data_IF_977533474671
#
_entry.id   IF_977533474671
#
_cell.length_a   1.000
_cell.length_b   1.000
_cell.length_c   1.000
_cell.angle_alpha   90.00
_cell.angle_beta   90.00
_cell.angle_gamma   90.00
#
_symmetry.space_group_name_H-M   'P 1'
#
loop_
_entity.id
_entity.type
_entity.pdbx_description
1 polymer ?
#
# COMPACT_ATOMS: atom_id res chain seq x y z
N UNK A 1 -18.88 -4.92 -7.80
CA UNK A 1 -17.73 -5.15 -7.00
C UNK A 1 -18.07 -6.24 -6.85
N UNK A 2 -17.40 -7.61 -7.65
CA UNK A 2 -17.47 -8.67 -8.20
C UNK A 2 -16.09 -9.38 -7.63
N UNK A 3 -16.13 -10.28 -7.11
CA UNK A 3 -14.78 -10.71 -6.02
C UNK A 3 -13.63 -10.88 -6.84
N UNK A 4 -12.69 -9.70 -6.46
CA UNK A 4 -11.64 -9.38 -7.24
C UNK A 4 -10.53 -10.25 -6.45
N UNK A 5 -10.36 -11.89 -7.64
CA UNK A 5 -9.33 -12.27 -7.91
C UNK A 5 -8.23 -11.55 -7.74
N UNK A 6 -7.51 -12.04 -6.46
CA UNK A 6 -6.39 -10.87 -5.71
C UNK A 6 -5.32 -10.76 -6.95
N UNK A 7 -4.97 -9.98 -7.83
CA UNK A 7 -3.82 -9.01 -8.54
C UNK A 7 -3.09 -8.93 -7.11
N UNK A 8 -1.34 -8.85 -8.53
CA UNK A 8 -0.30 -8.55 -7.19
C UNK A 8 -0.44 -7.15 -6.67
N UNK A 9 -1.83 -6.26 -6.84
CA UNK A 9 -1.85 -4.93 -6.24
C UNK A 9 -0.96 -4.41 -5.13
N UNK A 10 -1.02 -5.32 -3.72
CA UNK A 10 -0.79 -5.22 -2.56
C UNK A 10 0.71 -5.70 -2.75
N UNK A 11 0.92 -6.55 -3.71
CA UNK A 11 2.65 -6.95 -3.60
C UNK A 11 3.34 -5.64 -4.53
N UNK A 12 2.29 -4.80 -5.47
CA UNK A 12 3.01 -3.78 -5.82
C UNK A 12 2.76 -2.42 -5.12
N UNK A 13 1.63 -2.32 -4.44
CA UNK A 13 2.16 -1.37 -3.12
C UNK A 13 3.17 -1.35 -2.38
N UNK A 14 3.46 -3.26 -1.89
CA UNK A 14 4.54 -2.88 -1.00
C UNK A 14 6.10 -2.74 -1.50
N UNK A 15 6.32 -3.32 -2.67
CA UNK A 15 7.23 -2.60 -3.32
C UNK A 15 7.79 -1.38 -3.75
N UNK A 16 6.29 -0.40 -3.57
CA UNK A 16 6.60 1.20 -3.58
C UNK A 16 6.55 1.43 -2.14
N UNK A 17 6.19 0.98 -1.14
CA UNK A 17 6.60 1.53 0.20
C UNK A 17 7.64 0.69 0.88
N UNK A 18 7.79 -0.50 -0.24
CA UNK A 18 9.43 -1.11 0.60
C UNK A 18 10.62 0.07 -0.30
N UNK A 19 10.15 0.97 -1.01
CA UNK A 19 10.99 1.90 -2.30
C UNK A 19 11.83 0.89 -2.97
N UNK A 20 11.32 0.15 -3.48
CA UNK A 20 11.70 -1.15 -4.21
C UNK A 20 11.47 -0.70 -6.15
N UNK A 21 10.15 0.48 -5.67
CA UNK A 21 9.84 1.00 -7.04
C UNK A 21 9.75 2.14 -6.67
N UNK A 22 10.20 2.88 -7.85
CA UNK A 22 9.52 4.59 -7.75
C UNK A 22 8.49 4.82 -7.90
N UNK A 23 7.84 6.23 -7.14
CA UNK A 23 6.77 6.72 -7.91
C UNK A 23 6.63 6.67 -8.98
N UNK A 24 5.80 6.42 -9.54
CA UNK A 24 5.58 7.59 -11.49
C UNK A 24 5.53 8.60 -11.24
N UNK A 25 6.05 8.85 -12.42
CA UNK A 25 6.88 10.32 -12.45
C UNK A 25 6.01 10.96 -14.24
N UNK A 26 5.33 10.09 -14.67
CA UNK A 26 5.00 10.21 -15.61
C UNK A 26 3.70 11.11 -16.25
N UNK A 27 4.04 12.30 -16.03
CA UNK A 27 2.08 12.66 -16.37
C UNK A 27 1.94 13.51 -15.10
N UNK A 28 0.88 14.30 -15.30
CA UNK A 28 0.10 14.97 -14.30
C UNK A 28 -1.62 14.99 -14.16
N UNK A 29 -2.03 14.84 -13.08
CA UNK A 29 -3.72 15.10 -13.12
C UNK A 29 -3.75 16.70 -12.57
N UNK A 30 -5.16 16.98 -13.12
CA UNK A 30 -5.06 18.69 -13.45
C UNK A 30 -6.90 18.39 -12.60
N UNK A 31 -6.71 19.39 -11.71
CA UNK A 31 -8.07 19.78 -11.56
C UNK A 31 -8.28 21.03 -11.79
N UNK A 32 -9.72 21.03 -12.77
CA UNK A 32 -10.59 22.45 -13.24
C UNK A 32 -11.14 23.07 -12.32
N UNK A 33 -11.83 24.58 -12.19
CA UNK A 33 -12.91 25.30 -12.01
C UNK A 33 -14.22 24.62 -12.00
N UNK A 34 -14.15 23.98 -13.41
CA UNK A 34 -16.19 23.30 -13.08
C UNK A 34 -15.66 21.89 -12.55
N UNK A 35 -14.76 21.85 -11.64
CA UNK A 35 -14.73 20.35 -11.12
C UNK A 35 -14.79 19.32 -12.10
N UNK A 36 -14.08 19.57 -13.50
CA UNK A 36 -12.97 18.80 -13.65
C UNK A 36 -12.10 17.80 -13.57
N UNK A 37 -11.71 16.75 -14.13
CA UNK A 37 -10.05 16.36 -14.03
C UNK A 37 -9.82 16.30 -15.31
N UNK A 38 -8.92 16.66 -15.80
CA UNK A 38 -7.51 16.26 -17.03
C UNK A 38 -6.34 15.43 -16.54
N UNK A 39 -5.74 15.00 -17.74
CA UNK A 39 -4.63 14.17 -17.52
C UNK A 39 -3.79 14.98 -18.59
N UNK A 40 -2.49 15.10 -18.13
CA UNK A 40 -1.91 16.27 -19.17
C UNK A 40 0.04 15.30 -19.20
N UNK A 41 0.04 14.71 -20.21
CA UNK A 41 1.68 14.33 -20.39
C UNK A 41 3.32 15.33 -19.77
N UNK A 42 1.99 16.62 -20.45
CA UNK A 42 3.63 17.66 -20.39
C UNK A 42 2.84 18.36 -18.93
N UNK A 43 3.82 19.25 -18.45
CA UNK A 43 3.70 20.09 -17.06
C UNK A 43 2.66 21.07 -17.15
N UNK A 44 1.43 21.12 -16.81
CA UNK A 44 0.48 22.46 -17.26
C UNK A 44 1.14 24.14 -16.86
N UNK A 45 1.39 24.68 -17.77
CA UNK A 45 2.16 25.98 -16.83
C UNK A 45 0.84 27.04 -16.63
N UNK A 46 2.01 28.23 -15.64
CA UNK A 46 0.50 29.00 -15.13
C UNK A 46 -0.35 28.53 -13.98
N UNK A 47 -0.13 27.25 -13.48
CA UNK A 47 -0.75 26.39 -11.87
C UNK A 47 0.22 26.33 -11.24
N UNK A 48 -0.02 25.91 -10.16
CA UNK A 48 0.10 25.67 -9.05
C UNK A 48 0.60 23.51 -9.21
N UNK A 49 1.66 23.10 -9.70
CA UNK A 49 2.18 22.21 -9.18
C UNK A 49 1.73 20.95 -8.00
N UNK A 50 2.19 20.40 -7.88
CA UNK A 50 2.22 19.19 -6.58
C UNK A 50 2.88 18.21 -6.63
N UNK A 51 4.07 18.57 -6.46
CA UNK A 51 4.89 17.42 -6.07
C UNK A 51 4.77 16.65 -5.31
N UNK A 52 5.79 15.52 -4.80
CA UNK A 52 5.75 14.32 -4.07
C UNK A 52 6.05 15.05 -2.76
N UNK A 53 7.26 15.61 -2.54
CA UNK A 53 7.76 16.42 -1.59
C UNK A 53 6.79 17.39 -1.09
N UNK A 54 6.21 18.15 -1.93
CA UNK A 54 4.64 18.92 -1.23
C UNK A 54 3.56 18.25 -0.38
N UNK A 55 3.39 17.46 -1.04
CA UNK A 55 2.62 16.37 -0.32
C UNK A 55 2.67 15.80 0.69
N UNK A 56 4.09 15.18 0.97
CA UNK A 56 4.78 14.67 1.99
C UNK A 56 4.95 15.70 3.02
N UNK A 57 5.25 17.09 2.66
CA UNK A 57 5.18 18.46 3.54
C UNK A 57 4.02 18.66 3.74
N UNK A 58 3.02 18.77 3.57
CA UNK A 58 1.73 19.32 3.94
C UNK A 58 1.03 18.25 4.87
N UNK A 59 1.23 16.80 3.91
CA UNK A 59 1.11 15.57 5.41
C UNK A 59 1.28 16.06 6.72
N UNK A 60 3.21 16.12 6.81
CA UNK A 60 3.54 16.41 8.00
C UNK A 60 2.89 17.29 8.44
N UNK A 61 3.04 18.55 7.98
CA UNK A 61 2.27 20.01 8.58
C UNK A 61 1.02 19.42 9.17
N UNK A 62 0.66 19.13 8.49
CA UNK A 62 -1.04 19.34 8.37
C UNK A 62 -1.08 18.39 10.10
N UNK A 63 -0.36 16.92 10.19
CA UNK A 63 -0.51 16.52 11.26
C UNK A 63 -0.02 16.71 12.56
N UNK A 64 1.44 17.91 12.38
CA UNK A 64 1.42 18.60 13.54
C UNK A 64 0.63 19.95 13.76
N UNK A 65 -0.41 20.08 12.87
CA UNK A 65 -1.37 20.90 13.63
C UNK A 65 -2.57 20.08 14.62
N UNK A 66 -2.80 19.31 13.67
CA UNK A 66 -3.73 18.06 14.92
C UNK A 66 -3.27 17.79 15.67
N UNK A 67 -1.69 17.52 16.24
CA UNK A 67 -1.30 17.04 17.18
C UNK A 67 -1.05 18.59 18.37
N UNK A 68 -0.67 19.43 17.71
CA UNK A 68 -0.70 20.29 18.84
C UNK A 68 -1.85 20.72 19.29
N UNK A 69 -2.85 20.72 18.50
CA UNK A 69 -4.16 21.05 18.69
C UNK A 69 -4.74 20.09 19.75
N UNK A 70 -5.03 19.04 19.29
CA UNK A 70 -5.47 17.63 20.63
C UNK A 70 -4.46 18.11 21.36
N UNK A 71 -2.86 18.58 21.37
CA UNK A 71 -2.26 18.06 22.47
C UNK A 71 -2.96 19.17 23.73
N UNK A 72 -3.22 20.54 23.13
CA UNK A 72 -3.74 21.44 23.79
C UNK A 72 -4.93 21.34 24.24
N UNK A 73 -5.78 20.22 23.69
CA UNK A 73 -7.05 20.12 24.84
C UNK A 73 -7.10 19.07 26.07
N UNK A 74 -8.58 19.02 27.22
CA UNK A 74 -8.64 18.73 27.96
C UNK A 74 -8.57 16.83 27.54
N UNK A 75 -8.58 16.54 26.57
CA UNK A 75 -8.43 14.77 26.36
C UNK A 75 -7.41 14.21 26.01
N UNK A 76 -5.90 15.06 26.10
CA UNK A 76 -4.64 15.13 25.92
C UNK A 76 -4.36 14.20 27.45
N UNK A 77 -5.05 13.29 27.76
CA UNK A 77 -4.55 12.40 28.60
C UNK A 77 -4.21 10.61 28.67
N UNK A 78 -3.27 10.41 28.60
CA UNK A 78 -2.92 8.83 28.30
C UNK A 78 -3.21 8.79 27.41
N UNK A 79 -2.80 9.28 25.47
CA UNK A 79 -2.71 8.72 24.43
C UNK A 79 -1.51 8.04 24.58
N UNK A 80 -1.76 6.89 23.76
CA UNK A 80 -1.07 5.70 23.81
C UNK A 80 -0.89 5.11 22.06
N UNK A 81 -1.65 6.06 21.28
CA UNK A 81 -1.28 5.75 19.63
C UNK A 81 -1.55 6.97 18.48
N UNK A 82 -1.21 7.35 17.48
CA UNK A 82 -1.35 7.93 16.53
C UNK A 82 -1.39 7.00 15.22
N UNK A 83 -2.04 7.41 14.59
CA UNK A 83 -2.20 7.05 13.03
C UNK A 83 -2.51 7.89 12.11
N UNK A 84 -1.17 7.75 11.10
CA UNK A 84 -1.88 8.32 10.02
C UNK A 84 -2.14 7.00 9.10
N UNK A 85 -3.40 7.40 8.48
CA UNK A 85 -4.32 6.61 7.73
C UNK A 85 -4.51 7.09 6.41
N UNK A 86 -3.92 6.23 4.98
CA UNK A 86 -4.21 6.28 3.96
C UNK A 86 -5.08 4.66 3.39
N UNK A 87 -6.18 5.00 2.90
CA UNK A 87 -6.69 3.44 2.44
C UNK A 87 -7.17 3.69 0.85
N UNK A 88 -7.40 2.82 0.22
CA UNK A 88 -7.78 2.26 -1.24
C UNK A 88 -9.03 3.14 -1.54
N UNK A 89 -9.75 3.98 -0.94
CA UNK A 89 -10.47 4.64 -1.65
C UNK A 89 -9.50 6.35 -1.45
N UNK A 90 -8.17 6.60 -1.82
CA UNK A 90 -7.42 7.77 -2.04
C UNK A 90 -8.18 8.55 -0.32
N UNK A 91 -8.70 7.87 0.60
CA UNK A 91 -8.47 9.32 1.56
C UNK A 91 -7.70 9.06 2.79
N UNK A 92 -7.78 10.49 3.70
CA UNK A 92 -6.27 10.77 4.35
C UNK A 92 -7.68 11.15 5.61
N UNK A 93 -6.62 10.07 6.98
CA UNK A 93 -7.41 10.52 7.90
C UNK A 93 -6.10 9.99 9.37
N UNK A 94 -6.66 10.69 10.14
CA UNK A 94 -5.53 10.72 11.25
C UNK A 94 -6.01 10.46 12.44
N UNK A 95 -6.05 9.20 13.26
CA UNK A 95 -6.59 8.60 13.92
C UNK A 95 -5.38 8.47 15.36
N UNK A 96 -6.52 9.20 16.65
CA UNK A 96 -5.45 9.25 18.09
C UNK A 96 -6.61 8.26 18.69
N UNK A 97 -6.03 7.53 20.32
CA UNK A 97 -6.82 7.21 20.95
C UNK A 97 -5.90 7.81 22.52
N UNK A 98 -6.99 7.61 23.18
CA UNK A 98 -6.33 7.44 24.73
C UNK A 98 -6.81 6.19 25.34
N UNK A 99 -6.16 5.89 26.72
CA UNK A 99 -6.78 4.58 27.72
C UNK A 99 -8.22 4.28 28.07
N UNK A 100 -8.62 5.59 28.33
CA UNK A 100 -9.72 6.05 29.06
C UNK A 100 -10.53 5.61 27.97
N UNK A 101 -10.64 5.97 26.67
CA UNK A 101 -11.23 5.97 25.36
C UNK A 101 -11.27 4.05 25.14
N UNK A 102 -10.47 3.59 25.20
CA UNK A 102 -10.37 2.32 24.83
C UNK A 102 -11.16 1.31 25.87
N UNK A 103 -10.92 1.80 27.19
CA UNK A 103 -11.52 1.01 28.44
C UNK A 103 -13.12 1.41 28.17
N UNK A 104 -13.85 2.50 27.48
CA UNK A 104 -15.31 2.41 27.58
C UNK A 104 -15.58 1.33 26.39
N UNK A 105 -15.01 1.55 25.31
CA UNK A 105 -15.47 0.96 23.95
C UNK A 105 -14.99 -0.60 24.24
N UNK A 106 -14.08 -1.23 25.22
CA UNK A 106 -14.02 -2.80 25.53
C UNK A 106 -14.81 -3.20 26.53
N UNK A 107 -15.48 -2.35 27.52
CA UNK A 107 -16.69 -2.71 28.50
C UNK A 107 -17.90 -2.73 27.37
N UNK A 108 -18.00 -1.78 26.02
CA UNK A 108 -19.16 -2.18 25.39
C UNK A 108 -18.92 -3.42 24.49
N UNK A 109 -17.89 -3.73 24.13
CA UNK A 109 -17.60 -4.98 23.53
C UNK A 109 -17.73 -5.93 24.64
N UNK A 110 -17.33 -5.86 25.25
CA UNK A 110 -17.52 -7.24 26.76
C UNK A 110 -18.66 -7.55 26.98
N UNK A 111 -20.12 -6.66 26.99
CA UNK A 111 -21.20 -6.32 27.54
C UNK A 111 -21.93 -6.69 26.08
N UNK A 112 -21.66 -6.33 25.25
CA UNK A 112 -22.39 -6.93 24.47
C UNK A 112 -22.27 -8.33 23.61
N UNK A 113 -20.84 -8.61 23.64
CA UNK A 113 -20.41 -10.42 23.57
C UNK A 113 -19.88 -11.06 24.46
N UNK A 114 -20.77 -11.68 25.07
CA UNK A 114 -20.35 -12.00 26.82
C UNK A 114 -18.83 -13.11 26.31
N UNK A 115 -18.04 -13.66 26.95
CA UNK A 115 -16.74 -14.31 26.61
C UNK A 115 -15.85 -13.96 25.76
N UNK A 116 -16.12 -13.16 25.07
CA UNK A 116 -15.31 -12.50 24.16
C UNK A 116 -14.06 -11.08 24.69
N UNK A 117 -13.09 -10.66 24.45
CA UNK A 117 -12.11 -9.84 24.43
C UNK A 117 -12.16 -10.16 26.26
N UNK A 118 -11.42 -11.43 26.59
CA UNK A 118 -10.62 -11.78 27.81
C UNK A 118 -9.57 -11.84 28.03
N UNK A 119 -8.95 -12.48 27.00
CA UNK A 119 -7.56 -13.02 26.85
C UNK A 119 -6.86 -11.18 25.87
N UNK A 120 -5.38 -11.10 26.14
CA UNK A 120 -4.96 -10.16 25.92
C UNK A 120 -4.62 -10.14 24.63
N UNK A 121 -4.60 -10.97 23.55
CA UNK A 121 -4.69 -10.79 22.18
C UNK A 121 -6.01 -10.44 21.85
N UNK A 122 -7.24 -10.36 21.59
CA UNK A 122 -8.65 -10.21 21.40
C UNK A 122 -8.63 -8.44 22.39
N UNK A 123 -7.64 -8.24 23.08
CA UNK A 123 -7.92 -6.99 24.00
C UNK A 123 -7.38 -5.77 23.15
N UNK A 124 -6.26 -6.94 22.85
CA UNK A 124 -5.04 -5.93 21.87
C UNK A 124 -5.31 -5.68 20.58
N UNK A 125 -6.06 -6.73 19.99
CA UNK A 125 -6.52 -6.38 18.42
C UNK A 125 -7.86 -5.07 18.46
N UNK A 126 -8.75 -5.13 19.79
CA UNK A 126 -9.74 -4.34 19.77
C UNK A 126 -8.87 -2.76 20.09
N UNK A 127 -8.04 -2.69 21.03
CA UNK A 127 -7.01 -1.37 21.13
C UNK A 127 -6.70 -0.80 20.15
N UNK A 128 -6.10 -1.43 19.22
CA UNK A 128 -4.97 -0.77 17.79
C UNK A 128 -6.34 -1.25 16.75
N UNK A 129 -7.77 -1.32 16.64
CA UNK A 129 -8.72 -1.55 15.94
C UNK A 129 -9.17 0.45 15.31
N UNK A 130 -8.69 0.63 14.16
CA UNK A 130 -8.93 1.95 14.00
C UNK A 130 -9.88 2.75 14.10
N UNK A 131 -11.20 1.60 13.08
CA UNK A 131 -12.37 1.84 13.72
C UNK A 131 -13.45 2.04 14.30
N UNK A 132 -12.83 1.45 15.50
CA UNK A 132 -13.13 2.00 17.26
C UNK A 132 -12.33 3.21 17.73
N UNK A 133 -11.75 3.88 17.01
CA UNK A 133 -11.01 4.82 17.86
C UNK A 133 -11.79 5.87 17.91
N UNK A 134 -11.40 6.32 18.61
CA UNK A 134 -12.41 7.87 19.65
C UNK A 134 -12.04 9.61 18.91
N UNK A 135 -11.40 9.83 18.44
CA UNK A 135 -10.84 10.47 18.45
C UNK A 135 -10.00 10.46 16.18
N UNK A 136 -10.74 10.94 15.33
CA UNK A 136 -10.79 10.76 14.04
C UNK A 136 -10.58 12.10 13.76
N UNK A 137 -9.62 12.27 12.31
CA UNK A 137 -9.76 13.66 12.06
C UNK A 137 -9.20 13.89 10.34
N UNK A 138 -10.12 14.38 9.88
CA UNK A 138 -9.75 14.54 8.18
C UNK A 138 -9.40 16.04 8.22
N UNK A 139 -9.33 16.31 6.51
CA UNK A 139 -8.25 17.23 6.11
C UNK A 139 -8.73 18.82 6.83
N UNK A 140 -10.36 18.99 7.07
CA UNK A 140 -11.05 20.37 8.09
C UNK A 140 -9.98 20.53 8.97
N UNK A 141 -9.28 19.50 9.70
CA UNK A 141 -8.55 19.36 10.70
C UNK A 141 -7.30 19.77 10.91
N UNK A 142 -6.32 19.68 9.55
CA UNK A 142 -5.29 19.67 9.57
C UNK A 142 -4.82 21.18 9.21
N UNK A 143 -5.49 21.96 9.39
CA UNK A 143 -5.19 23.45 9.41
C UNK A 143 -5.24 23.94 7.94
N UNK A 144 -4.12 24.72 7.64
CA UNK A 144 -4.29 25.34 6.13
C UNK A 144 -3.40 24.11 4.93
N UNK A 145 -2.91 23.32 5.72
CA UNK A 145 -2.70 22.41 4.82
C UNK A 145 -4.00 21.52 4.53
N UNK A 146 -4.86 20.92 5.02
CA UNK A 146 -5.67 20.66 5.05
C UNK A 146 -6.57 20.62 3.89
N UNK A 147 -5.95 21.82 3.06
CA UNK A 147 -6.81 22.49 1.43
C UNK A 147 -6.34 21.63 0.46
N UNK A 148 -4.79 21.30 0.87
CA UNK A 148 -4.23 20.70 0.41
C UNK A 148 -4.66 18.82 -0.51
N UNK A 149 -4.84 18.63 0.93
CA UNK A 149 -5.09 16.94 1.43
C UNK A 149 -6.85 16.68 0.85
N UNK A 150 -7.52 18.18 0.88
CA UNK A 150 -8.96 17.74 0.26
C UNK A 150 -8.59 18.49 -1.11
N UNK A 151 -8.10 18.88 -1.71
CA UNK A 151 -7.94 19.15 -2.99
C UNK A 151 -7.34 17.56 -3.82
N UNK A 152 -6.20 16.90 -3.15
CA UNK A 152 -6.20 15.15 -3.65
C UNK A 152 -7.41 14.33 -3.19
N UNK A 153 -7.80 14.43 -2.53
CA UNK A 153 -8.55 13.25 -2.22
C UNK A 153 -10.04 13.91 -3.31
N UNK A 154 -10.30 15.09 -3.40
CA UNK A 154 -10.97 15.36 -4.63
C UNK A 154 -10.71 14.96 -5.88
N UNK A 155 -9.65 14.77 -6.16
CA UNK A 155 -9.01 14.91 -7.65
C UNK A 155 -9.10 13.67 -7.80
N UNK A 156 -8.31 12.75 -6.75
CA UNK A 156 -8.49 11.26 -6.97
C UNK A 156 -10.03 10.44 -7.14
N UNK A 157 -11.35 11.47 -6.60
CA UNK A 157 -12.30 10.76 -6.93
C UNK A 157 -12.53 10.87 -8.09
N UNK A 158 -12.32 12.01 -8.78
CA UNK A 158 -13.03 12.42 -10.39
C UNK A 158 -11.91 11.77 -11.45
N UNK A 159 -10.62 11.03 -11.06
CA UNK A 159 -9.93 10.41 -11.94
C UNK A 159 -10.07 8.98 -12.35
N UNK A 160 -10.69 8.35 -11.12
CA UNK A 160 -10.97 6.89 -10.83
C UNK A 160 -11.84 6.21 -11.63
N UNK A 161 -12.48 6.87 -13.11
CA UNK A 161 -13.18 6.36 -14.27
C UNK A 161 -12.40 7.30 -15.14
N UNK A 162 -11.49 7.81 -14.99
CA UNK A 162 -10.65 8.87 -16.19
C UNK A 162 -9.99 8.07 -17.14
N UNK A 163 -10.55 8.06 -18.26
CA UNK A 163 -9.36 7.60 -19.44
C UNK A 163 -8.50 8.71 -19.88
N UNK A 164 -7.17 8.20 -19.51
CA UNK A 164 -6.06 9.46 -19.82
C UNK A 164 -6.11 9.14 -20.76
N UNK A 165 -6.35 8.83 -21.83
CA UNK A 165 -6.07 9.36 -23.78
C UNK A 165 -6.94 9.86 -23.91
N UNK A 166 -7.80 10.03 -23.51
CA UNK A 166 -8.95 11.13 -24.18
C UNK A 166 -9.48 12.87 -23.09
N UNK A 167 -8.86 12.63 -22.29
CA UNK A 167 -8.99 13.79 -21.27
C UNK A 167 -7.73 15.14 -21.46
N UNK A 168 -7.00 14.99 -22.02
CA UNK A 168 -6.27 15.94 -22.48
C UNK A 168 -6.83 17.95 -22.21
N UNK A 169 -6.26 18.93 -22.01
CA UNK A 169 -6.87 19.88 -21.16
C UNK A 169 -6.76 20.72 -23.05
N UNK A 170 -8.24 21.51 -22.71
CA UNK A 170 -8.76 22.48 -23.76
C UNK A 170 -8.80 23.36 -23.60
N UNK A 171 -8.88 24.64 -24.50
CA UNK A 171 -8.74 25.90 -24.75
C UNK A 171 -9.64 26.45 -23.62
N UNK A 172 -10.75 25.78 -23.26
CA UNK A 172 -11.73 26.10 -22.72
C UNK A 172 -11.67 25.76 -21.29
N UNK A 173 -11.09 24.76 -20.65
CA UNK A 173 -10.80 24.55 -19.65
C UNK A 173 -9.67 25.51 -18.69
N UNK A 174 -10.30 25.81 -17.33
CA UNK A 174 -9.68 26.68 -15.89
C UNK A 174 -8.93 25.84 -15.19
N UNK A 175 -7.54 25.27 -15.36
CA UNK A 175 -7.03 24.77 -14.28
C UNK A 175 -6.97 25.77 -12.89
N UNK A 176 -7.03 24.72 -11.67
CA UNK A 176 -6.90 25.41 -10.97
C UNK A 176 -5.11 24.88 -9.97
N UNK A 177 -4.76 23.61 -10.05
CA UNK A 177 -4.02 23.07 -9.73
C UNK A 177 -3.84 21.69 -10.29
N UNK A 178 -2.25 21.13 -10.49
CA UNK A 178 -2.14 19.42 -11.01
C UNK A 178 -1.51 18.98 -9.61
N UNK A 179 -1.42 17.44 -9.67
CA UNK A 179 -0.66 16.97 -8.53
C UNK A 179 0.23 15.64 -10.13
N UNK A 180 1.19 15.49 -9.90
CA UNK A 180 2.32 14.76 -10.59
C UNK A 180 0.98 13.10 -10.34
N UNK A 181 1.22 12.84 -11.50
CA UNK A 181 -0.03 11.92 -11.10
C UNK A 181 0.67 10.42 -10.72
N UNK A 182 1.93 9.95 -9.99
CA UNK A 182 2.27 8.86 -9.22
C UNK A 182 1.53 9.53 -7.78
N UNK A 183 1.64 10.61 -7.30
CA UNK A 183 0.61 10.52 -6.11
C UNK A 183 -0.42 10.28 -6.18
N UNK A 184 -1.44 10.39 -7.02
CA UNK A 184 -2.87 9.48 -7.42
C UNK A 184 -2.73 8.29 -7.81
N UNK A 185 -1.72 7.56 -8.65
CA UNK A 185 -1.41 6.26 -8.69
C UNK A 185 -0.48 5.74 -7.70
N UNK A 186 -1.29 5.63 -6.82
CA UNK A 186 -0.97 5.04 -5.14
C UNK A 186 0.48 5.43 -4.60
N UNK A 187 0.96 6.34 -4.96
CA UNK A 187 1.92 7.45 -4.19
C UNK A 187 1.90 7.65 -3.05
N UNK A 188 1.00 8.36 -3.15
CA UNK A 188 -0.03 8.67 -1.82
C UNK A 188 0.24 7.69 -0.19
N UNK A 189 0.23 6.25 -0.63
CA UNK A 189 0.42 5.27 0.60
C UNK A 189 2.08 5.48 1.26
N UNK A 190 3.05 5.63 0.23
CA UNK A 190 4.38 6.39 0.60
C UNK A 190 4.59 7.60 1.22
N UNK A 191 4.10 8.62 0.72
CA UNK A 191 4.18 10.13 1.27
C UNK A 191 3.79 9.83 2.72
N UNK A 192 2.48 9.20 2.69
CA UNK A 192 1.68 9.08 4.28
C UNK A 192 2.92 8.48 5.19
N UNK A 193 3.44 7.27 4.58
CA UNK A 193 5.12 6.91 5.58
C UNK A 193 5.94 7.64 5.68
N UNK A 194 6.58 8.27 4.43
CA UNK A 194 7.33 9.32 4.55
C UNK A 194 7.07 10.69 5.56
N UNK A 195 5.88 11.04 5.66
CA UNK A 195 5.48 12.40 6.38
C UNK A 195 5.67 11.80 8.30
N UNK A 196 5.12 10.27 8.31
CA UNK A 196 4.74 9.71 9.45
C UNK A 196 6.55 9.28 9.97
N UNK A 197 7.41 8.94 9.01
CA UNK A 197 9.06 8.59 9.54
C UNK A 197 9.27 10.70 9.72
N UNK A 198 8.61 11.60 9.11
CA UNK A 198 9.58 12.45 9.24
C UNK A 198 8.98 12.96 10.63
N UNK A 199 7.69 12.96 10.95
CA UNK A 199 7.25 13.72 12.00
C UNK A 199 7.67 12.44 13.39
N UNK A 200 8.29 11.30 13.47
CA UNK A 200 9.13 10.85 14.30
C UNK A 200 10.68 11.57 14.60
N UNK A 201 11.36 11.37 13.19
CA UNK A 201 12.69 12.21 13.37
C UNK A 201 12.76 13.50 13.80
N UNK A 202 11.46 14.05 13.28
CA UNK A 202 11.49 15.77 13.86
C UNK A 202 11.18 15.42 15.94
N UNK A 203 10.74 14.58 15.87
CA UNK A 203 9.68 13.95 17.52
C UNK A 203 8.71 15.08 17.61
N UNK A 204 8.05 14.95 16.65
CA UNK A 204 6.78 16.14 16.74
C UNK A 204 5.73 15.75 17.78
N UNK A 205 5.83 14.39 17.95
CA UNK A 205 4.89 13.16 19.24
C UNK A 205 5.14 13.55 20.10
N UNK A 206 5.93 14.50 20.50
CA UNK A 206 6.42 14.55 22.06
C UNK A 206 5.20 15.27 23.18
N UNK A 207 4.76 16.00 22.56
CA UNK A 207 3.27 16.65 22.78
C UNK A 207 2.30 15.37 23.37
N UNK A 208 2.39 14.16 22.85
CA UNK A 208 1.09 13.19 22.73
C UNK A 208 1.38 12.27 23.78
N UNK A 209 3.07 11.77 23.70
CA UNK A 209 3.78 11.00 24.32
C UNK A 209 3.55 10.94 25.88
N UNK A 210 2.28 10.19 25.88
CA UNK A 210 1.96 9.96 27.60
C UNK A 210 1.96 8.95 28.10
N UNK A 211 2.19 8.01 27.39
CA UNK A 211 2.19 6.62 28.10
C UNK A 211 3.47 5.73 27.79
N UNK A 212 4.37 4.36 28.46
CA UNK A 212 5.55 4.21 28.33
C UNK A 212 5.50 3.31 26.87
N UNK A 213 4.15 2.89 26.40
CA UNK A 213 3.72 2.17 24.93
C UNK A 213 3.51 3.32 23.89
N UNK A 214 2.92 4.31 23.82
CA UNK A 214 3.18 5.38 22.70
C UNK A 214 3.75 4.67 21.58
N UNK A 215 2.43 4.77 20.17
CA UNK A 215 3.46 4.45 18.93
C UNK A 215 2.88 5.12 18.13
N UNK A 216 3.17 5.74 17.22
CA UNK A 216 3.12 6.32 16.20
C UNK A 216 3.21 5.65 14.61
N UNK A 217 2.33 5.50 14.02
CA UNK A 217 2.45 4.84 12.40
C UNK A 217 1.28 4.93 11.61
N UNK A 218 1.84 4.92 10.42
CA UNK A 218 1.20 4.83 9.27
C UNK A 218 0.65 3.57 8.78
N UNK A 219 -0.28 3.50 8.05
CA UNK A 219 -1.02 2.58 7.56
C UNK A 219 -2.26 2.37 6.54
N UNK A 220 -2.26 1.32 5.52
CA UNK A 220 -2.98 1.61 4.32
C UNK A 220 -4.35 0.96 4.17
N UNK A 221 -4.69 0.53 5.76
CA UNK A 221 -5.96 -0.12 5.71
C UNK A 221 -6.23 -1.82 5.09
N UNK A 222 -4.75 -1.92 4.58
CA UNK A 222 -4.73 -3.68 4.77
C UNK A 222 -3.66 -4.06 6.06
N UNK A 223 -4.48 -4.90 6.76
CA UNK A 223 -3.54 -5.55 7.99
C UNK A 223 -2.27 -6.13 7.48
N UNK A 224 -2.31 -6.77 6.54
CA UNK A 224 -1.22 -7.79 6.34
C UNK A 224 0.28 -6.85 5.59
N UNK A 225 0.02 -6.06 4.72
CA UNK A 225 0.67 -4.78 4.54
C UNK A 225 1.13 -4.18 5.93
N UNK A 226 0.53 -3.45 6.97
CA UNK A 226 0.20 -2.51 7.82
C UNK A 226 1.10 -3.40 8.98
N UNK A 227 1.08 -4.61 9.19
CA UNK A 227 1.65 -5.60 10.55
C UNK A 227 3.21 -5.84 9.99
N UNK A 228 3.37 -5.86 8.46
CA UNK A 228 4.53 -6.64 7.85
C UNK A 228 5.39 -5.61 7.46
N UNK A 229 4.60 -4.38 7.48
CA UNK A 229 5.80 -3.12 6.76
C UNK A 229 5.50 -2.38 7.58
N UNK A 230 4.49 -1.07 7.10
CA UNK A 230 4.35 0.22 7.57
C UNK A 230 4.49 0.55 8.65
N UNK A 231 4.03 -0.17 10.05
CA UNK A 231 3.88 -0.52 11.08
C UNK A 231 5.11 -0.50 11.47
N UNK A 232 6.28 -1.39 10.86
CA UNK A 232 8.00 -2.02 11.59
C UNK A 232 8.60 -0.75 10.91
N UNK A 233 8.38 0.24 9.56
CA UNK A 233 8.57 0.92 9.10
C UNK A 233 8.87 2.47 10.38
N UNK A 234 7.85 2.58 10.71
CA UNK A 234 7.62 3.64 12.15
C UNK A 234 7.83 3.35 13.17
N UNK A 235 7.62 1.92 13.82
CA UNK A 235 7.80 1.39 15.18
C UNK A 235 9.01 1.11 15.40
N UNK A 236 9.89 1.08 16.34
CA UNK A 236 10.92 0.33 17.09
C UNK A 236 10.57 -1.10 17.59
N UNK A 237 11.44 -1.93 16.39
CA UNK A 237 11.00 -3.45 16.87
C UNK A 237 10.58 -3.90 18.19
N UNK A 238 11.05 -3.50 19.68
CA UNK A 238 10.75 -4.22 20.72
C UNK A 238 10.34 -3.75 20.86
N UNK A 239 9.89 -2.21 20.59
CA UNK A 239 8.52 -1.75 21.18
C UNK A 239 7.06 -2.05 20.21
N UNK A 240 7.20 -2.47 18.92
CA UNK A 240 6.47 -3.03 18.18
C UNK A 240 6.29 -4.96 18.44
N UNK A 241 6.88 -5.61 19.27
CA UNK A 241 6.41 -6.47 20.12
C UNK A 241 6.24 -6.37 20.99
N UNK A 242 6.37 -5.94 22.01
CA UNK A 242 5.47 -5.30 23.37
C UNK A 242 4.41 -5.00 22.90
N UNK A 243 3.60 -4.33 21.93
CA UNK A 243 2.32 -3.96 21.84
C UNK A 243 1.68 -4.81 21.42
N UNK A 244 2.75 -5.62 20.12
CA UNK A 244 1.75 -7.12 19.17
C UNK A 244 2.92 -8.22 19.56
N UNK A 245 2.42 -9.19 20.78
CA UNK A 245 3.12 -9.77 21.16
C UNK A 245 3.18 -11.47 20.32
N UNK A 246 2.24 -11.58 19.87
CA UNK A 246 1.15 -12.25 19.20
C UNK A 246 2.00 -12.38 17.87
N UNK A 247 2.66 -11.47 17.34
CA UNK A 247 2.90 -11.02 16.19
C UNK A 247 4.66 -11.99 16.11
N UNK A 248 5.12 -11.16 16.61
CA UNK A 248 6.46 -12.16 17.38
C UNK A 248 6.68 -13.41 17.51
N UNK A 249 5.54 -14.13 17.83
CA UNK A 249 5.41 -15.53 17.61
C UNK A 249 4.92 -15.82 16.41
N UNK A 250 4.04 -15.31 15.48
CA UNK A 250 3.93 -15.31 14.27
C UNK A 250 5.16 -15.25 13.45
N UNK A 251 6.21 -14.31 13.57
CA UNK A 251 7.12 -14.28 12.21
C UNK A 251 7.94 -15.34 13.30
N UNK A 252 8.56 -15.74 14.12
CA UNK A 252 8.98 -17.30 14.63
C UNK A 252 8.14 -18.21 14.06
N UNK A 253 6.91 -18.66 13.95
CA UNK A 253 6.56 -19.76 12.88
C UNK A 253 6.60 -19.36 11.35
N UNK A 254 6.59 -18.34 11.31
CA UNK A 254 6.66 -17.96 9.64
C UNK A 254 7.94 -18.71 9.18
N UNK A 255 9.24 -18.14 9.84
CA UNK A 255 10.55 -18.41 9.92
C UNK A 255 10.76 -20.23 9.75
N UNK A 256 10.47 -20.57 10.72
CA UNK A 256 10.24 -22.13 10.73
C UNK A 256 9.48 -22.45 9.05
N UNK A 257 8.24 -22.00 9.05
CA UNK A 257 8.22 -22.84 7.21
C UNK A 257 8.78 -22.30 6.67
N UNK A 258 9.56 -21.52 6.21
CA UNK A 258 10.44 -20.84 5.35
C UNK A 258 11.81 -21.69 4.84
N UNK A 259 12.10 -22.41 6.16
CA UNK A 259 13.08 -22.98 6.58
C UNK A 259 12.93 -24.78 6.03
N UNK A 260 11.57 -24.98 6.20
CA UNK A 260 10.93 -26.17 5.35
C UNK A 260 10.98 -26.06 4.13
N UNK A 261 10.62 -25.16 3.35
CA UNK A 261 10.94 -25.09 2.24
C UNK A 261 11.72 -24.42 1.59
N UNK A 262 13.32 -24.45 2.41
CA UNK A 262 14.53 -23.63 1.67
C UNK A 262 14.96 -24.75 0.84
N UNK A 263 14.45 -26.07 0.68
CA UNK A 263 15.06 -27.19 0.13
C UNK A 263 14.21 -27.15 -1.79
N UNK A 264 12.90 -26.40 -1.80
CA UNK A 264 12.50 -26.19 -2.93
C UNK A 264 13.15 -25.63 -4.32
N UNK A 265 12.98 -26.48 -5.30
CA UNK A 265 13.51 -25.45 -6.63
C UNK A 265 12.65 -24.69 -7.31
N UNK A 266 13.09 -23.44 -7.85
CA UNK A 266 12.66 -22.39 -8.72
C UNK A 266 11.10 -22.66 -8.62
N UNK A 267 10.71 -23.90 -9.48
CA UNK A 267 9.71 -24.01 -9.70
C UNK A 267 8.77 -24.80 -8.91
N UNK A 268 9.25 -25.74 -8.14
CA UNK A 268 8.59 -26.00 -6.62
C UNK A 268 7.97 -24.80 -6.06
N UNK A 269 8.82 -23.83 -5.85
CA UNK A 269 8.69 -22.75 -5.26
C UNK A 269 7.42 -21.47 -5.53
N UNK A 270 7.98 -21.57 -6.96
CA UNK A 270 6.47 -21.05 -7.36
C UNK A 270 5.51 -21.72 -7.65
N UNK A 271 5.31 -22.64 -7.57
CA UNK A 271 3.97 -23.44 -7.56
C UNK A 271 3.28 -23.15 -6.45
N UNK A 272 4.06 -23.87 -4.98
CA UNK A 272 3.87 -23.81 -3.42
C UNK A 272 3.08 -22.49 -3.58
N UNK A 273 3.73 -20.81 -4.00
CA UNK A 273 3.21 -19.75 -3.82
C UNK A 273 2.25 -19.12 -4.44
N UNK A 274 2.04 -19.86 -5.99
CA UNK A 274 1.19 -19.46 -6.77
C UNK A 274 0.08 -20.20 -6.28
N UNK A 275 0.05 -21.01 -5.77
CA UNK A 275 -1.01 -22.09 -5.20
C UNK A 275 -1.75 -21.45 -4.04
N UNK A 276 -0.71 -20.97 -3.20
CA UNK A 276 -0.88 -20.04 -2.08
C UNK A 276 -1.14 -18.41 -2.21
N UNK A 277 -1.52 -17.78 -2.89
CA UNK A 277 -1.86 -16.51 -3.35
C UNK A 277 -3.63 -16.75 -3.66
N UNK A 278 -3.55 -18.04 -3.95
CA UNK A 278 -4.72 -18.49 -5.37
C UNK A 278 -5.94 -19.39 -4.13
N UNK A 279 -5.40 -19.78 -3.44
CA UNK A 279 -6.04 -20.92 -2.29
C UNK A 279 -6.58 -19.84 -1.15
N UNK A 280 -7.86 -20.29 -0.84
CA UNK A 280 -8.44 -19.03 0.36
C UNK A 280 -8.15 -18.80 1.20
N UNK A 281 -7.39 -17.66 0.75
CA UNK A 281 -6.64 -16.64 1.73
C UNK A 281 -5.90 -16.10 2.96
N UNK A 282 -7.11 -16.51 4.15
CA UNK A 282 -7.11 -16.26 4.84
C UNK A 282 -6.57 -17.38 5.94
N UNK A 283 -6.42 -18.35 5.12
CA UNK A 283 -5.63 -19.81 6.34
C UNK A 283 -4.80 -20.15 5.64
N UNK A 284 -4.46 -19.81 4.61
CA UNK A 284 -3.05 -20.30 3.96
C UNK A 284 -1.88 -19.58 4.38
N UNK A 285 -0.76 -19.32 3.78
CA UNK A 285 0.57 -19.10 3.96
C UNK A 285 1.11 -18.27 3.16
N UNK A 286 1.42 -17.03 3.22
CA UNK A 286 2.21 -16.16 4.82
C UNK A 286 0.90 -15.67 5.41
N UNK A 287 -0.46 -15.72 5.24
CA UNK A 287 -1.34 -14.35 5.60
C UNK A 287 -1.59 -15.21 6.76
N UNK A 288 -1.93 -16.66 7.34
CA UNK A 288 -2.11 -17.23 7.96
C UNK A 288 -0.86 -16.44 9.51
N UNK A 289 0.04 -15.90 9.01
CA UNK A 289 1.09 -15.60 9.96
C UNK A 289 1.00 -13.92 10.16
N UNK A 290 -0.07 -13.58 9.32
CA UNK A 290 0.24 -11.72 8.99
C UNK A 290 1.18 -11.37 8.31
N UNK A 291 1.33 -11.88 7.09
CA UNK A 291 2.29 -11.27 6.48
C UNK A 291 1.67 -11.25 4.84
N UNK A 292 2.24 -10.34 4.15
CA UNK A 292 1.61 -9.47 2.87
C UNK A 292 2.22 -10.53 1.90
N UNK A 293 1.54 -10.22 0.67
CA UNK A 293 2.37 -10.81 -0.62
C UNK A 293 3.54 -10.84 -1.10
N UNK A 294 3.90 -9.16 -0.92
CA UNK A 294 5.35 -8.88 -1.09
C UNK A 294 6.16 -9.72 -0.32
N UNK A 295 5.83 -10.45 0.79
CA UNK A 295 6.71 -11.09 1.56
C UNK A 295 7.19 -12.51 0.62
N UNK A 296 6.38 -13.00 -0.32
CA UNK A 296 6.16 -13.89 -0.79
C UNK A 296 7.37 -13.87 -1.46
N UNK A 297 6.80 -12.46 -2.66
CA UNK A 297 8.04 -12.46 -3.23
C UNK A 297 9.31 -12.07 -2.93
N UNK A 298 9.46 -11.24 -1.82
CA UNK A 298 10.92 -11.43 -1.36
C UNK A 298 11.60 -12.69 -0.75
N UNK A 299 10.67 -14.25 -0.60
CA UNK A 299 11.67 -15.05 -0.58
C UNK A 299 12.05 -15.73 -2.10
N UNK A 300 11.51 -15.32 -3.25
CA UNK A 300 11.64 -15.67 -4.80
C UNK A 300 13.12 -14.86 -5.35
N UNK A 301 14.01 -13.85 -4.57
CA UNK A 301 14.84 -13.21 -4.60
C UNK A 301 16.24 -14.06 -4.85
N UNK A 302 16.62 -15.12 -4.05
CA UNK A 302 17.10 -16.20 -3.88
C UNK A 302 17.80 -16.46 -5.34
N UNK A 303 16.63 -16.73 -6.28
CA UNK A 303 16.79 -17.59 -7.01
C UNK A 303 17.48 -16.83 -8.48
N UNK A 304 17.43 -15.54 -8.57
CA UNK A 304 17.86 -14.51 -9.27
C UNK A 304 17.44 -14.90 -10.89
N UNK A 305 18.55 -15.04 -11.54
CA UNK A 305 18.43 -14.93 -12.86
C UNK A 305 17.78 -16.63 -13.57
N UNK A 306 17.79 -17.75 -12.43
CA UNK A 306 16.88 -18.86 -12.31
C UNK A 306 15.42 -18.80 -12.13
N UNK A 307 14.85 -17.47 -11.55
CA UNK A 307 13.77 -17.24 -11.18
C UNK A 307 13.00 -16.79 -12.72
N UNK A 308 13.76 -15.78 -13.37
CA UNK A 308 13.61 -14.90 -14.88
C UNK A 308 13.55 -16.41 -15.68
N UNK A 309 14.28 -16.65 -15.82
CA UNK A 309 14.01 -17.57 -16.89
C UNK A 309 12.68 -18.94 -16.40
N UNK A 310 12.18 -19.11 -15.04
CA UNK A 310 11.47 -20.24 -15.02
C UNK A 310 10.45 -19.38 -15.35
N UNK A 311 10.12 -17.58 -14.83
CA UNK A 311 8.60 -17.15 -15.05
C UNK A 311 8.36 -16.79 -16.62
N UNK A 312 9.51 -16.59 -17.28
CA UNK A 312 9.57 -16.16 -18.42
C UNK A 312 9.32 -17.70 -19.60
N UNK A 313 9.60 -18.82 -19.07
CA UNK A 313 8.82 -19.68 -19.80
C UNK A 313 8.01 -20.19 -19.31
N UNK A 314 7.51 -20.36 -18.20
CA UNK A 314 6.08 -19.76 -17.86
C UNK A 314 4.64 -19.66 -18.78
N UNK A 315 5.14 -18.19 -18.77
CA UNK A 315 4.64 -17.03 -19.61
C UNK A 315 4.71 -17.80 -21.20
N UNK A 316 5.36 -18.36 -21.49
CA UNK A 316 5.63 -18.42 -23.11
C UNK A 316 4.85 -19.99 -23.05
N UNK A 317 4.58 -20.99 -22.20
CA UNK A 317 3.56 -21.81 -22.56
C UNK A 317 1.89 -21.68 -22.67
N UNK A 318 1.46 -19.95 -22.01
CA UNK A 318 0.53 -19.65 -21.91
C UNK A 318 -0.30 -19.83 -23.54
N UNK A 319 -1.15 -20.01 -24.17
CA UNK A 319 -2.10 -19.79 -25.45
C UNK A 319 -2.63 -19.09 -25.40
N UNK A 320 -2.22 -17.56 -25.96
CA UNK A 320 -2.30 -16.34 -26.10
C UNK A 320 -3.67 -16.26 -26.90
N UNK A 321 -3.91 -17.35 -27.64
CA UNK A 321 -4.87 -17.30 -29.22
C UNK A 321 -6.12 -17.48 -28.43
N UNK A 322 -6.13 -18.08 -27.63
CA UNK A 322 -7.39 -18.13 -27.03
C UNK A 322 -8.05 -17.63 -25.93
N UNK A 323 -9.66 -17.52 -25.61
CA UNK A 323 -10.23 -16.99 -24.40
C UNK A 323 -9.23 -17.82 -23.32
N UNK A 324 -8.37 -16.87 -22.54
CA UNK A 324 -7.77 -16.92 -21.37
C UNK A 324 -8.78 -17.20 -19.93
N UNK A 325 -8.67 -18.52 -19.04
CA UNK A 325 -9.36 -18.83 -17.92
C UNK A 325 -8.93 -17.78 -16.85
N UNK A 326 -9.57 -18.03 -15.91
CA UNK A 326 -9.17 -16.78 -14.37
C UNK A 326 -7.73 -17.21 -14.18
N UNK A 327 -8.12 -18.47 -13.34
CA UNK A 327 -6.32 -18.99 -13.23
C UNK A 327 -5.31 -19.03 -14.20
N UNK A 328 -5.47 -18.33 -15.32
CA UNK A 328 -4.28 -17.93 -16.14
C UNK A 328 -4.02 -16.19 -16.32
N UNK A 329 -4.86 -15.68 -16.09
CA UNK A 329 -4.54 -14.56 -15.86
C UNK A 329 -4.04 -14.17 -14.39
N UNK A 330 -4.67 -14.85 -13.17
CA UNK A 330 -3.95 -14.91 -12.22
C UNK A 330 -2.37 -15.19 -11.96
N UNK A 331 -2.08 -16.73 -13.06
CA UNK A 331 -0.58 -16.79 -13.28
C UNK A 331 -0.11 -15.78 -13.65
N UNK A 332 -0.59 -15.30 -15.02
CA UNK A 332 0.47 -14.24 -15.85
C UNK A 332 0.92 -13.09 -14.54
N UNK A 333 -0.10 -12.61 -13.87
CA UNK A 333 0.05 -11.45 -13.29
C UNK A 333 1.08 -11.61 -11.73
N UNK A 334 0.72 -13.20 -11.57
CA UNK A 334 1.87 -13.57 -10.42
C UNK A 334 3.52 -13.58 -10.92
N UNK A 335 3.50 -14.56 -12.43
CA UNK A 335 4.57 -14.45 -12.94
C UNK A 335 5.17 -13.01 -13.50
N UNK A 336 4.35 -11.98 -13.87
CA UNK A 336 4.96 -10.96 -14.38
C UNK A 336 5.44 -10.00 -12.86
N UNK A 337 4.92 -10.33 -11.74
CA UNK A 337 5.30 -9.76 -10.68
C UNK A 337 6.79 -10.07 -9.62
N UNK A 338 6.58 -11.41 -10.25
CA UNK A 338 8.04 -12.65 -10.02
C UNK A 338 9.15 -11.94 -10.82
N UNK A 339 9.33 -11.29 -11.76
CA UNK A 339 9.87 -10.62 -12.23
C UNK A 339 10.83 -9.57 -11.75
N UNK A 340 9.96 -8.77 -10.89
CA UNK A 340 10.51 -7.37 -10.11
C UNK A 340 11.21 -7.86 -9.33
N UNK A 341 11.75 -9.15 -8.49
CA UNK A 341 12.51 -10.10 -7.66
C UNK A 341 13.63 -10.62 -8.15
N UNK A 342 13.42 -11.08 -9.76
CA UNK A 342 14.61 -11.86 -10.43
C UNK A 342 16.06 -10.94 -10.40
N UNK A 343 16.20 -9.28 -10.11
CA UNK A 343 17.49 -8.73 -10.24
C UNK A 343 17.39 -8.38 -11.51
N UNK A 344 18.69 -7.77 -12.33
CA UNK A 344 18.39 -7.48 -13.55
C UNK A 344 18.84 -8.60 -14.52
N UNK A 345 17.64 -8.44 -15.45
CA UNK A 345 17.43 -9.57 -16.43
C UNK A 345 18.94 -9.60 -17.41
N UNK A 346 19.11 -10.29 -17.80
CA UNK A 346 19.95 -10.56 -19.05
C UNK A 346 19.42 -10.45 -20.58
N UNK A 347 20.07 -9.79 -21.62
CA UNK A 347 19.58 -9.33 -22.85
C UNK A 347 18.86 -10.60 -23.21
N UNK A 348 19.04 -11.66 -22.95
CA UNK A 348 18.43 -12.92 -23.58
C UNK A 348 16.71 -13.04 -22.78
N UNK A 349 16.98 -12.53 -21.73
CA UNK A 349 15.35 -12.52 -21.13
C UNK A 349 15.07 -11.50 -21.68
N UNK A 350 15.58 -10.12 -21.18
CA UNK A 350 15.07 -9.16 -21.83
C UNK A 350 13.92 -9.19 -23.41
N UNK A 351 14.83 -9.77 -24.18
CA UNK A 351 14.88 -9.83 -25.30
C UNK A 351 12.84 -10.84 -25.58
N UNK A 352 13.44 -11.96 -24.44
CA UNK A 352 11.96 -12.78 -24.39
C UNK A 352 10.51 -12.20 -23.70
N UNK A 353 11.28 -11.19 -22.57
CA UNK A 353 9.81 -10.57 -22.03
C UNK A 353 9.58 -9.57 -23.32
N UNK A 354 10.24 -9.18 -23.91
CA UNK A 354 9.64 -8.29 -25.69
C UNK A 354 8.66 -9.42 -26.42
N UNK A 355 9.23 -10.71 -26.67
CA UNK A 355 8.66 -11.73 -27.19
C UNK A 355 7.04 -11.84 -26.53
N UNK A 356 7.25 -12.39 -25.38
CA UNK A 356 5.81 -12.61 -24.62
C UNK A 356 5.13 -10.94 -24.27
N UNK A 357 5.24 -10.17 -24.42
CA UNK A 357 4.51 -8.96 -24.56
C UNK A 357 3.83 -8.67 -25.82
N UNK A 358 4.47 -8.69 -27.23
CA UNK A 358 4.06 -9.32 -28.69
C UNK A 358 2.72 -9.64 -28.70
N UNK A 359 2.96 -11.45 -27.45
CA UNK A 359 1.61 -12.21 -27.90
C UNK A 359 1.02 -11.77 -27.09
N UNK A 360 0.92 -10.90 -25.99
CA UNK A 360 -0.03 -10.84 -25.04
C UNK A 360 -0.74 -9.23 -25.80
N UNK A 361 0.01 -8.11 -26.44
CA UNK A 361 -0.83 -7.38 -27.18
C UNK A 361 -1.68 -8.07 -27.96
N UNK A 362 -1.74 -8.90 -28.94
CA UNK A 362 -2.38 -9.60 -30.00
C UNK A 362 -3.59 -10.56 -29.29
N UNK A 363 -3.82 -10.47 -28.28
CA UNK A 363 -4.15 -11.33 -27.02
C UNK A 363 -5.67 -10.23 -27.45
N UNK A 364 -6.71 -11.07 -27.45
CA UNK A 364 -8.44 -10.52 -27.53
C UNK A 364 -8.89 -10.06 -25.94
N UNK A 365 -7.92 -10.79 -25.15
CA UNK A 365 -8.48 -10.05 -23.58
C UNK A 365 -7.37 -8.84 -23.16
N UNK A 366 -7.72 -8.17 -22.12
CA UNK A 366 -7.35 -7.01 -22.47
C UNK A 366 -5.88 -7.18 -20.90
N UNK A 367 -4.95 -7.44 -21.81
CA UNK A 367 -3.68 -7.53 -21.08
C UNK A 367 -2.47 -6.22 -21.59
N UNK A 368 -2.93 -5.41 -21.59
CA UNK A 368 -2.65 -4.24 -22.08
C UNK A 368 -1.44 -3.75 -20.85
N UNK A 369 -1.28 -4.06 -19.74
CA UNK A 369 -0.82 -3.34 -18.74
C UNK A 369 0.21 -4.56 -18.38
N UNK A 370 -0.14 -5.58 -18.67
CA UNK A 370 0.92 -6.96 -18.52
C UNK A 370 1.70 -6.61 -19.40
N UNK A 371 1.37 -6.66 -20.71
CA UNK A 371 2.07 -6.70 -21.90
C UNK A 371 3.09 -5.28 -21.66
N UNK A 372 2.72 -4.10 -21.12
CA UNK A 372 3.14 -2.75 -21.06
C UNK A 372 4.82 -3.06 -20.04
N UNK A 373 3.76 -3.77 -18.88
CA UNK A 373 5.38 -3.89 -17.99
C UNK A 373 6.40 -5.23 -18.30
N UNK A 374 5.93 -6.03 -19.20
CA UNK A 374 6.95 -6.87 -19.65
C UNK A 374 8.03 -5.82 -20.76
N UNK A 375 7.22 -5.28 -21.17
CA UNK A 375 8.13 -4.55 -22.28
C UNK A 375 9.20 -2.93 -21.37
N UNK A 376 8.49 -3.01 -20.47
CA UNK A 376 9.62 -1.97 -19.52
C UNK A 376 10.57 -2.71 -18.92
N UNK A 377 10.37 -4.67 -18.23
CA UNK A 377 11.60 -5.17 -18.43
C UNK A 377 12.58 -5.46 -19.66
N UNK A 378 12.01 -4.95 -20.53
CA UNK A 378 12.58 -5.55 -21.88
C UNK A 378 13.81 -4.26 -22.29
N UNK A 379 13.31 -2.60 -21.54
CA UNK A 379 14.26 -1.68 -22.06
C UNK A 379 14.89 -1.46 -20.46
N UNK A 380 14.72 -1.26 -19.50
CA UNK A 380 15.58 -1.61 -18.09
C UNK A 380 16.80 -2.53 -18.40
#
# INVERSE_FOLDING_TARGET
>A
MGESALNTYYSKIGRLLDERTPIDQEGYFVLCDDNEAKFSLEKPEGIKIVTSECFANALAEGCKFVVNTFASSTDNDKVYVFNLYADEHNSIFIYLNTMDQFKGILERYQNKYPGKYQDISDKNSLKYSQGDFNFQFWHEHMGEHGRLIHDFERLAYLVMDLDEGESDLNEDDTPILAFEAGIIKDGYYLLALKATVQLINEKAFGPLNKTENFIAFASTGNDYMDYSLTMRKTIEQELFYDVFPNIKEKDAQYREELEKNAQLSVGEYLDYWNDAVHSGYRLDIPFKYIKSELEIFLQLERFGDELASECIDRLKQINYNVSLERKQFESIYFYIEALHFAGILSEEQKHNCSIVADLMSSCKNDLKEAAKELLNFARS
#
